data_IF_159837941359
#
_entry.id   IF_159837941359
#
_cell.length_a   1.000
_cell.length_b   1.000
_cell.length_c   1.000
_cell.angle_alpha   90.00
_cell.angle_beta   90.00
_cell.angle_gamma   90.00
#
_symmetry.space_group_name_H-M   'P 1'
#
loop_
_entity.id
_entity.type
_entity.pdbx_description
1 polymer ?
#
# COMPACT_ATOMS: atom_id res chain seq x y z
N UNK A 1 -4.30 -4.29 -2.04
CA UNK A 1 -4.44 -5.25 -2.62
C UNK A 1 -5.08 -6.64 -1.60
N UNK A 2 -4.66 -6.54 -0.43
CA UNK A 2 -5.75 -7.84 0.55
C UNK A 2 -7.56 -7.34 0.37
N UNK A 3 -7.77 -6.13 0.11
CA UNK A 3 -9.10 -5.80 0.29
C UNK A 3 -9.43 -6.44 -1.49
N UNK A 4 -8.79 -5.93 -2.15
CA UNK A 4 -9.32 -6.29 -3.71
C UNK A 4 -9.43 -7.92 -3.97
N UNK A 5 -8.14 -8.84 -3.53
CA UNK A 5 -8.36 -10.30 -3.09
C UNK A 5 -9.41 -10.76 -2.26
N UNK A 6 -9.76 -10.06 -0.99
CA UNK A 6 -10.70 -10.22 -0.72
C UNK A 6 -12.06 -10.30 -0.87
N UNK A 7 -12.34 -9.21 -1.60
CA UNK A 7 -13.48 -8.74 -2.62
C UNK A 7 -13.90 -9.82 -3.63
N UNK A 8 -12.79 -10.13 -4.13
CA UNK A 8 -13.09 -11.36 -5.38
C UNK A 8 -13.58 -12.77 -4.58
N UNK A 9 -12.49 -12.65 -3.61
CA UNK A 9 -12.77 -14.62 -2.93
C UNK A 9 -14.17 -14.26 -2.64
N UNK A 10 -14.77 -13.24 -1.95
CA UNK A 10 -16.30 -13.36 -1.29
C UNK A 10 -17.35 -13.05 -2.57
N UNK A 11 -16.63 -12.31 -3.51
CA UNK A 11 -17.87 -12.21 -4.57
C UNK A 11 -18.08 -13.65 -5.70
N UNK A 12 -17.10 -14.69 -5.08
CA UNK A 12 -16.82 -16.27 -6.14
C UNK A 12 -17.31 -16.84 -5.19
N UNK A 13 -17.98 -16.78 -3.78
CA UNK A 13 -18.81 -17.20 -2.48
C UNK A 13 -19.80 -16.99 -2.71
N UNK A 14 -20.20 -16.15 -3.24
CA UNK A 14 -21.77 -15.51 -3.86
C UNK A 14 -22.35 -14.43 -2.64
N UNK A 15 -20.87 -13.95 -1.94
CA UNK A 15 -21.55 -12.84 -1.27
C UNK A 15 -21.89 -11.58 -1.85
N UNK A 16 -22.59 -10.50 -1.45
CA UNK A 16 -22.60 -9.17 -1.74
C UNK A 16 -21.57 -8.14 -1.35
N UNK A 17 -20.89 -7.35 -2.40
CA UNK A 17 -19.43 -6.91 -1.95
C UNK A 17 -20.02 -5.37 -2.17
N UNK A 18 -19.51 -4.77 -1.28
CA UNK A 18 -19.36 -3.21 -1.10
C UNK A 18 -17.95 -3.06 -1.23
N UNK A 19 -17.02 -2.59 -1.66
CA UNK A 19 -15.63 -2.15 -1.17
C UNK A 19 -15.22 -0.59 -1.67
N UNK A 20 -15.01 0.03 -0.61
CA UNK A 20 -14.54 1.23 -0.29
C UNK A 20 -13.02 1.73 -0.36
N UNK A 21 -12.71 2.84 -1.12
CA UNK A 21 -11.53 3.00 -1.01
C UNK A 21 -11.15 4.57 -0.95
N UNK A 22 -9.99 4.58 0.03
CA UNK A 22 -10.43 6.22 0.34
C UNK A 22 -9.46 7.35 -1.08
N UNK A 23 -9.06 6.55 -1.49
CA UNK A 23 -7.94 7.22 -2.63
C UNK A 23 -8.82 6.99 -3.75
N UNK A 24 -8.74 8.31 -4.76
CA UNK A 24 -9.32 7.64 -6.49
C UNK A 24 -8.71 6.93 -7.01
N UNK A 25 -8.15 5.83 -6.52
CA UNK A 25 -7.50 4.46 -7.60
C UNK A 25 -7.63 3.27 -6.16
N UNK A 26 -7.32 2.46 -6.95
CA UNK A 26 -7.53 1.33 -6.18
C UNK A 26 -5.95 0.72 -5.90
N UNK A 27 -5.43 -0.71 -5.09
CA UNK A 27 -3.88 -0.89 -5.04
C UNK A 27 -3.58 -0.36 -3.54
N UNK A 28 -3.53 0.83 -2.90
CA UNK A 28 -3.28 1.04 -2.06
C UNK A 28 -1.55 1.23 -2.02
N UNK A 29 -0.86 0.34 -1.01
CA UNK A 29 0.49 0.90 -1.24
C UNK A 29 1.33 0.31 -2.60
N UNK A 30 0.57 -0.66 -3.31
CA UNK A 30 0.47 -0.77 -5.11
C UNK A 30 0.36 0.20 -5.48
N UNK A 31 1.61 0.64 -6.19
CA UNK A 31 1.46 1.44 -7.56
C UNK A 31 2.51 2.01 -7.84
N UNK A 32 2.03 2.53 -9.14
CA UNK A 32 3.20 2.43 -10.49
C UNK A 32 2.49 3.31 -11.30
N UNK A 33 3.42 4.33 -11.77
CA UNK A 33 3.22 4.92 -13.16
C UNK A 33 2.83 4.58 -14.86
N UNK A 34 2.52 4.91 -14.79
CA UNK A 34 2.52 3.98 -16.42
C UNK A 34 3.67 4.64 -17.47
N UNK A 35 4.05 3.73 -18.01
CA UNK A 35 5.06 4.39 -19.42
C UNK A 35 3.70 5.09 -20.12
N UNK A 36 4.16 5.92 -21.46
CA UNK A 36 3.14 6.44 -22.33
C UNK A 36 2.85 5.63 -23.15
N UNK A 37 3.36 4.72 -23.86
CA UNK A 37 2.29 3.57 -24.24
C UNK A 37 1.11 2.75 -23.66
N UNK A 38 1.36 2.96 -22.30
CA UNK A 38 0.43 2.27 -21.38
C UNK A 38 0.73 0.69 -21.41
N UNK A 39 1.75 0.05 -21.56
CA UNK A 39 2.11 -1.31 -22.01
C UNK A 39 3.03 -1.63 -20.47
N UNK A 40 3.91 -0.91 -19.82
CA UNK A 40 4.02 -1.08 -18.96
C UNK A 40 3.88 0.04 -17.90
N UNK A 41 4.16 -0.52 -16.51
CA UNK A 41 3.58 0.73 -15.13
C UNK A 41 5.27 0.13 -14.36
N UNK A 42 6.28 1.31 -13.73
CA UNK A 42 6.76 1.31 -13.35
C UNK A 42 6.58 1.93 -11.73
N UNK A 43 7.27 0.70 -10.80
CA UNK A 43 6.81 0.38 -9.45
C UNK A 43 7.57 1.50 -8.46
N UNK A 44 6.28 2.45 -8.03
CA UNK A 44 7.00 3.14 -7.07
C UNK A 44 6.66 2.94 -5.49
N UNK A 45 5.64 1.83 -5.53
CA UNK A 45 5.41 0.75 -4.18
C UNK A 45 6.41 -0.55 -4.30
N UNK A 46 5.71 -1.47 -4.31
CA UNK A 46 6.75 -3.20 -3.90
C UNK A 46 7.17 -3.07 -5.76
N UNK A 47 8.01 -3.60 -6.13
CA UNK A 47 8.66 -3.70 -7.10
C UNK A 47 8.98 -5.36 -7.17
N UNK A 48 9.62 -6.40 -6.08
CA UNK A 48 9.65 -7.62 -6.38
C UNK A 48 8.82 -8.82 -5.40
N UNK A 49 8.87 -9.76 -6.21
CA UNK A 49 8.64 -11.30 -5.76
C UNK A 49 9.83 -12.16 -5.81
N UNK A 50 9.85 -12.99 -4.61
CA UNK A 50 10.64 -13.84 -3.96
C UNK A 50 9.88 -15.11 -4.09
N UNK A 51 9.82 -15.82 -5.45
CA UNK A 51 9.54 -17.31 -5.41
C UNK A 51 9.28 -17.91 -4.50
N UNK A 52 10.50 -18.85 -4.08
CA UNK A 52 10.64 -19.03 -2.80
C UNK A 52 10.40 -18.60 -1.52
N UNK A 53 10.06 -17.65 -1.78
CA UNK A 53 9.51 -16.90 -0.21
C UNK A 53 7.93 -16.53 -0.40
N UNK A 54 7.32 -16.54 -1.58
CA UNK A 54 6.39 -15.90 -1.62
C UNK A 54 5.17 -16.35 -2.41
N UNK A 55 5.40 -18.32 -1.92
CA UNK A 55 4.35 -19.22 -2.64
C UNK A 55 3.16 -18.64 -2.98
N UNK A 56 2.62 -17.99 -1.96
CA UNK A 56 0.75 -17.46 -2.15
C UNK A 56 1.13 -16.44 -3.12
N UNK A 57 1.50 -15.64 -3.35
CA UNK A 57 1.67 -13.80 -4.25
C UNK A 57 1.91 -15.13 -5.69
N UNK A 58 2.65 -16.04 -6.02
CA UNK A 58 2.82 -16.91 -7.19
C UNK A 58 1.88 -17.65 -7.44
N UNK A 59 1.01 -18.40 -6.60
CA UNK A 59 -0.12 -18.89 -7.16
C UNK A 59 -1.29 -17.64 -7.72
N UNK A 60 -1.24 -16.64 -7.40
CA UNK A 60 -2.48 -15.68 -7.46
C UNK A 60 -1.73 -15.12 -8.47
N UNK A 61 -0.81 -14.60 -8.91
CA UNK A 61 0.06 -14.60 -10.06
C UNK A 61 -0.33 -15.06 -11.67
N UNK A 62 -0.27 -16.96 -11.09
CA UNK A 62 -0.43 -17.62 -12.12
C UNK A 62 -2.06 -18.00 -12.47
N UNK A 63 -2.76 -17.67 -11.44
CA UNK A 63 -4.22 -17.82 -11.28
C UNK A 63 -4.95 -16.40 -12.47
N UNK A 64 -4.34 -15.11 -12.02
CA UNK A 64 -4.30 -14.07 -12.89
C UNK A 64 -3.73 -14.16 -14.29
N UNK A 65 -2.86 -15.00 -14.38
CA UNK A 65 -2.33 -14.84 -15.68
C UNK A 65 -1.08 -13.87 -16.35
N UNK A 66 -0.75 -14.00 -14.47
CA UNK A 66 0.79 -12.56 -14.63
C UNK A 66 1.77 -13.55 -14.97
N UNK A 67 2.89 -12.96 -15.65
CA UNK A 67 4.36 -13.38 -15.70
C UNK A 67 5.24 -12.83 -14.26
N UNK A 68 6.56 -13.46 -14.14
CA UNK A 68 7.33 -13.20 -13.49
C UNK A 68 8.92 -12.80 -14.40
N UNK A 69 9.47 -11.96 -14.15
CA UNK A 69 10.87 -11.93 -14.94
C UNK A 69 11.61 -11.94 -14.01
N UNK A 70 13.22 -12.25 -14.33
CA UNK A 70 14.50 -12.11 -12.87
C UNK A 70 14.57 -10.06 -13.07
N UNK A 71 15.17 -10.03 -11.51
CA UNK A 71 14.92 -8.58 -11.38
C UNK A 71 16.81 -8.72 -12.44
N UNK A 72 17.13 -7.00 -12.90
CA UNK A 72 18.52 -7.21 -13.88
C UNK A 72 19.34 -7.11 -13.01
N UNK A 73 20.07 -7.94 -12.83
CA UNK A 73 21.80 -8.05 -12.20
C UNK A 73 22.87 -8.40 -12.83
N UNK A 74 22.82 -8.48 -13.61
CA UNK A 74 24.02 -8.49 -14.82
C UNK A 74 24.75 -7.37 -15.27
N UNK A 75 26.29 -7.58 -15.26
CA UNK A 75 27.59 -6.37 -15.02
C UNK A 75 27.19 -5.88 -14.01
N UNK A 76 28.13 -4.65 -13.84
CA UNK A 76 29.29 -4.15 -12.51
C UNK A 76 27.99 -3.65 -11.99
N UNK A 77 28.11 -3.90 -10.14
CA UNK A 77 27.76 -2.70 -9.12
C UNK A 77 28.29 -1.47 -8.95
N UNK A 78 27.84 -0.97 -8.34
CA UNK A 78 28.55 0.58 -8.28
C UNK A 78 28.77 0.84 -6.84
N UNK A 79 29.56 1.39 -6.22
CA UNK A 79 29.53 1.51 -4.87
C UNK A 79 30.26 3.10 -4.52
N UNK A 80 29.12 3.95 -4.34
CA UNK A 80 29.87 5.65 -3.95
C UNK A 80 29.81 5.52 -2.47
N UNK A 81 31.45 6.16 -1.87
CA UNK A 81 31.71 5.98 -0.66
C UNK A 81 31.01 7.23 -0.29
N UNK A 82 31.39 8.05 0.53
CA UNK A 82 31.39 9.22 1.83
C UNK A 82 31.91 10.44 0.95
N UNK A 83 33.54 10.13 0.03
CA UNK A 83 34.03 11.22 -0.45
C UNK A 83 33.43 11.60 -2.36
N UNK A 84 32.14 10.89 -2.28
CA UNK A 84 31.67 10.92 -3.43
C UNK A 84 32.82 10.04 -4.61
N UNK A 85 33.78 8.95 -4.73
CA UNK A 85 34.59 8.30 -5.29
C UNK A 85 33.41 7.19 -5.67
N UNK A 86 32.89 7.11 -6.71
CA UNK A 86 32.64 5.53 -7.37
C UNK A 86 33.75 4.24 -7.50
N UNK A 87 33.11 3.53 -7.46
CA UNK A 87 33.89 2.26 -7.63
C UNK A 87 32.65 1.16 -8.19
N UNK A 88 33.91 0.66 -9.13
CA UNK A 88 32.46 -0.49 -9.50
C UNK A 88 33.59 -1.74 -8.87
N UNK A 89 31.79 -2.50 -8.47
CA UNK A 89 32.20 -3.92 -8.18
C UNK A 89 32.14 -4.83 -9.45
N UNK A 90 32.51 -6.01 -9.35
CA UNK A 90 32.41 -6.79 -10.61
C UNK A 90 30.98 -7.46 -11.04
N UNK A 91 30.73 -7.65 -9.89
CA UNK A 91 28.86 -7.96 -10.11
C UNK A 91 27.94 -7.30 -9.41
N UNK A 92 26.61 -7.13 -10.04
CA UNK A 92 25.83 -6.62 -9.23
C UNK A 92 25.45 -7.09 -8.28
N UNK A 93 24.68 -6.33 -7.66
CA UNK A 93 24.19 -6.69 -6.17
C UNK A 93 22.74 -7.61 -5.98
N UNK A 94 22.72 -8.32 -6.91
CA UNK A 94 21.80 -9.63 -6.47
C UNK A 94 21.42 -10.33 -5.19
N UNK A 95 20.17 -10.82 -5.10
CA UNK A 95 19.48 -10.75 -3.67
C UNK A 95 19.78 -12.54 -4.44
N UNK A 96 19.57 -13.23 -2.70
CA UNK A 96 19.78 -14.11 -2.92
C UNK A 96 18.36 -14.81 -1.59
N UNK A 97 17.17 -15.32 -1.68
CA UNK A 97 17.05 -16.25 -2.87
C UNK A 97 16.69 -15.10 -4.43
N UNK A 98 17.19 -15.56 -5.64
CA UNK A 98 16.53 -14.34 -6.60
C UNK A 98 15.42 -13.69 -6.78
N UNK A 99 15.07 -12.11 -6.80
CA UNK A 99 14.43 -11.24 -7.09
C UNK A 99 13.98 -11.23 -8.12
N UNK A 100 12.40 -11.43 -8.53
CA UNK A 100 11.60 -11.67 -10.34
C UNK A 100 10.49 -9.80 -9.72
N UNK A 101 10.35 -9.59 -11.03
CA UNK A 101 8.99 -8.88 -11.26
C UNK A 101 8.34 -9.21 -11.61
N UNK A 102 7.00 -8.49 -11.82
CA UNK A 102 6.08 -8.80 -12.62
C UNK A 102 5.82 -8.12 -13.78
N UNK A 103 5.19 -9.23 -14.80
CA UNK A 103 5.64 -8.52 -16.52
C UNK A 103 4.46 -7.46 -16.43
N UNK A 104 5.27 -6.00 -16.98
CA UNK A 104 4.20 -4.64 -16.53
C UNK A 104 3.78 -4.22 -15.68
N UNK A 105 4.65 -4.59 -14.60
CA UNK A 105 4.90 -4.01 -13.22
C UNK A 105 4.11 -4.57 -12.13
N UNK A 106 4.18 -4.05 -10.92
CA UNK A 106 3.12 -4.82 -10.18
C UNK A 106 1.67 -4.40 -9.71
N UNK A 107 2.00 -3.04 -10.45
CA UNK A 107 0.14 -2.52 -10.47
C UNK A 107 -1.05 -3.57 -11.12
N UNK A 108 -0.32 -4.27 -12.00
CA UNK A 108 -0.95 -4.81 -13.10
C UNK A 108 -1.90 -6.26 -11.92
N UNK A 109 -1.12 -6.79 -11.01
CA UNK A 109 -1.44 -7.73 -10.13
C UNK A 109 -3.45 -7.00 -9.39
N UNK A 110 -2.94 -5.58 -8.97
CA UNK A 110 -4.40 -5.05 -8.80
C UNK A 110 -5.57 -4.77 -9.70
N UNK A 111 -4.54 -4.32 -10.51
CA UNK A 111 -5.72 -4.23 -12.24
C UNK A 111 -6.65 -5.70 -12.54
N UNK A 112 -5.51 -6.92 -12.55
CA UNK A 112 -6.06 -8.19 -12.75
C UNK A 112 -7.64 -8.27 -11.92
N UNK A 113 -7.23 -8.27 -10.55
CA UNK A 113 -8.19 -8.51 -9.36
C UNK A 113 -9.79 -7.60 -9.63
N UNK A 114 -8.90 -5.79 -9.92
CA UNK A 114 -10.58 -5.26 -10.31
C UNK A 114 -10.97 -5.57 -10.93
N UNK A 115 -10.35 -5.88 -12.37
CA UNK A 115 -11.06 -6.30 -13.36
C UNK A 115 -12.08 -7.55 -13.33
N UNK A 116 -11.91 -8.42 -12.54
CA UNK A 116 -11.83 -9.95 -12.12
C UNK A 116 -13.69 -9.68 -10.87
N UNK A 117 -13.35 -8.08 -10.62
CA UNK A 117 -14.73 -7.64 -9.92
C UNK A 117 -16.11 -7.24 -10.51
N UNK A 118 -16.97 -8.13 -11.00
CA UNK A 118 -18.10 -7.92 -11.58
C UNK A 118 -19.54 -7.69 -10.75
N UNK A 119 -19.68 -8.18 -9.77
CA UNK A 119 -20.97 -7.76 -8.81
C UNK A 119 -20.59 -6.88 -7.95
N UNK A 120 -19.33 -6.55 -7.52
CA UNK A 120 -18.90 -6.20 -6.38
C UNK A 120 -18.88 -4.35 -6.70
N UNK A 121 -19.84 -3.68 -5.52
CA UNK A 121 -19.54 -2.55 -5.96
C UNK A 121 -18.14 -1.59 -5.25
N UNK A 122 -17.75 -1.13 -6.27
CA UNK A 122 -16.45 -0.15 -5.81
C UNK A 122 -17.00 1.27 -5.60
N UNK A 123 -16.24 1.58 -4.53
CA UNK A 123 -16.81 3.34 -4.41
C UNK A 123 -15.00 3.63 -3.90
N UNK A 124 -14.91 4.70 -4.95
CA UNK A 124 -13.41 5.31 -4.79
C UNK A 124 -13.82 6.29 -4.10
N UNK A 125 -12.65 7.27 -3.74
CA UNK A 125 -12.37 8.97 -3.02
C UNK A 125 -13.71 8.14 -1.70
N UNK A 126 -14.04 7.78 -1.31
CA UNK A 126 -14.56 6.79 -0.23
C UNK A 126 -13.98 6.32 1.08
N UNK A 127 -13.51 7.44 1.64
CA UNK A 127 -13.15 7.61 3.58
C UNK A 127 -13.40 7.12 4.98
N UNK A 128 -13.75 5.68 5.04
CA UNK A 128 -14.36 5.52 6.32
C UNK A 128 -13.99 6.15 7.44
N UNK A 129 -14.84 6.30 8.41
CA UNK A 129 -14.81 7.63 9.47
C UNK A 129 -15.14 6.46 10.69
N UNK A 130 -16.37 5.93 11.06
CA UNK A 130 -16.43 5.02 11.49
C UNK A 130 -17.20 3.35 11.53
N UNK A 131 -17.02 3.23 12.76
CA UNK A 131 -17.53 2.09 12.80
C UNK A 131 -18.70 1.73 14.02
N UNK A 132 -19.72 1.14 13.74
CA UNK A 132 -20.67 1.19 14.94
C UNK A 132 -21.45 -0.13 15.47
N UNK A 133 -20.89 -1.02 16.45
CA UNK A 133 -22.24 -1.91 16.83
C UNK A 133 -23.85 -1.98 16.50
N UNK A 134 -24.59 -2.08 15.64
CA UNK A 134 -26.08 -1.65 15.45
C UNK A 134 -26.61 -3.03 16.90
N UNK A 135 -27.86 -2.57 16.78
CA UNK A 135 -28.65 -3.62 17.91
C UNK A 135 -28.72 -4.88 17.51
N UNK A 136 -29.25 -4.89 16.05
CA UNK A 136 -29.44 -6.07 15.40
C UNK A 136 -28.86 -6.83 15.43
N UNK A 137 -26.82 -6.78 15.87
CA UNK A 137 -25.65 -7.08 15.57
C UNK A 137 -25.35 -7.08 13.99
N UNK A 138 -25.73 -5.89 12.80
CA UNK A 138 -25.21 -5.60 12.13
C UNK A 138 -24.04 -4.48 12.68
N UNK A 139 -23.12 -3.96 11.70
CA UNK A 139 -22.26 -2.91 11.70
C UNK A 139 -22.72 -2.21 10.69
N UNK A 140 -23.06 -0.79 11.62
CA UNK A 140 -22.88 0.83 10.65
C UNK A 140 -21.42 0.96 10.19
N UNK A 141 -21.14 1.49 8.84
CA UNK A 141 -19.93 2.24 8.47
C UNK A 141 -19.89 3.41 8.38
N UNK A 142 -19.67 4.53 8.93
CA UNK A 142 -19.81 5.97 8.61
C UNK A 142 -18.62 6.03 7.66
N UNK A 143 -18.78 6.55 6.25
CA UNK A 143 -17.65 7.27 5.46
C UNK A 143 -17.69 8.54 5.04
N UNK A 144 -16.88 9.36 4.63
CA UNK A 144 -17.08 10.77 3.45
C UNK A 144 -16.82 10.14 2.16
N UNK A 145 -17.20 11.09 1.20
CA UNK A 145 -16.94 11.12 0.00
C UNK A 145 -17.52 12.09 -0.77
N UNK A 146 -16.84 12.99 -1.21
CA UNK A 146 -16.71 14.13 -1.96
C UNK A 146 -16.98 15.27 -1.06
N UNK A 147 -17.20 15.09 0.23
CA UNK A 147 -17.24 16.13 1.15
C UNK A 147 -18.65 15.70 2.02
N UNK A 148 -19.06 14.98 1.10
CA UNK A 148 -20.19 14.60 2.42
C UNK A 148 -20.32 13.11 2.80
N UNK A 149 -21.01 13.29 4.15
CA UNK A 149 -20.92 12.19 5.19
C UNK A 149 -21.89 11.02 4.63
N UNK A 150 -21.71 10.13 4.28
CA UNK A 150 -22.75 8.96 3.86
C UNK A 150 -22.39 7.24 5.58
N UNK A 151 -23.73 6.79 5.16
CA UNK A 151 -23.63 5.37 5.69
C UNK A 151 -23.92 4.58 4.99
N UNK A 152 -23.63 2.68 5.38
CA UNK A 152 -24.09 2.12 5.53
C UNK A 152 -24.00 0.75 6.40
N UNK A 153 -25.05 -0.32 6.03
CA UNK A 153 -25.14 -0.84 7.31
C UNK A 153 -24.67 -2.66 6.13
N UNK A 154 -23.72 -3.26 6.81
CA UNK A 154 -22.97 -4.50 6.73
C UNK A 154 -23.30 -5.31 7.55
N UNK A 155 -23.75 -6.67 7.76
CA UNK A 155 -23.46 -7.97 8.44
C UNK A 155 -22.30 -8.47 8.99
N UNK A 156 -21.04 -8.20 7.71
CA UNK A 156 -20.09 -8.19 8.42
C UNK A 156 -18.58 -7.44 7.49
N UNK A 157 -17.66 -6.99 8.24
CA UNK A 157 -16.79 -6.22 6.98
C UNK A 157 -15.09 -6.54 7.62
N UNK A 158 -14.70 -6.12 6.66
CA UNK A 158 -13.24 -6.53 5.95
C UNK A 158 -12.50 -5.31 5.98
N UNK A 159 -11.21 -5.53 7.13
CA UNK A 159 -10.55 -4.20 7.10
C UNK A 159 -9.28 -4.50 6.99
N UNK A 160 -9.15 -4.06 5.36
CA UNK A 160 -7.73 -4.01 4.70
C UNK A 160 -6.58 -3.32 4.68
N UNK A 161 -6.56 -2.44 6.06
CA UNK A 161 -5.75 -1.11 6.11
C UNK A 161 -4.83 -1.56 7.51
N UNK A 162 -3.41 -0.87 7.73
CA UNK A 162 -2.43 -1.24 8.27
C UNK A 162 -3.22 -0.67 10.01
N UNK A 163 -3.03 -1.25 10.99
CA UNK A 163 -3.21 -1.27 12.30
C UNK A 163 -3.02 0.18 12.84
N UNK A 164 -2.05 0.74 12.74
CA UNK A 164 -1.46 2.49 12.83
C UNK A 164 -3.01 2.93 12.46
N UNK A 165 -3.11 2.87 11.09
CA UNK A 165 -4.56 3.72 10.96
C UNK A 165 -5.76 3.08 11.21
N UNK A 166 -6.25 2.40 11.49
CA UNK A 166 -7.09 1.72 12.53
C UNK A 166 -7.64 2.17 14.03
N UNK A 167 -6.42 2.40 14.21
CA UNK A 167 -6.30 3.09 15.64
C UNK A 167 -6.05 4.63 15.65
N UNK A 168 -5.92 5.16 14.42
CA UNK A 168 -5.66 6.70 14.52
C UNK A 168 -6.76 7.29 13.19
N UNK A 169 -7.47 6.63 12.79
CA UNK A 169 -8.58 7.39 11.79
C UNK A 169 -9.97 7.01 11.73
N UNK A 170 -10.03 6.49 12.50
CA UNK A 170 -11.41 5.10 12.81
C UNK A 170 -11.79 5.78 14.16
N UNK A 171 -13.30 5.98 13.93
CA UNK A 171 -14.12 5.97 15.21
C UNK A 171 -14.28 4.38 15.68
N UNK A 172 -14.49 4.07 16.61
CA UNK A 172 -14.82 2.82 17.12
C UNK A 172 -16.44 2.31 17.97
N UNK A 173 -17.31 2.34 17.62
CA UNK A 173 -18.30 2.26 18.58
C UNK A 173 -19.11 0.60 18.74
N UNK A 174 -18.56 0.18 19.66
CA UNK A 174 -17.97 0.38 21.55
C UNK A 174 -16.40 0.77 21.08
N UNK A 175 -16.16 1.56 21.92
CA UNK A 175 -14.27 1.90 21.76
C UNK A 175 -13.55 0.73 21.67
N UNK A 176 -12.39 0.69 21.32
CA UNK A 176 -11.60 -0.68 21.03
C UNK A 176 -10.98 -0.57 22.71
N UNK A 177 -10.67 -1.66 23.46
CA UNK A 177 -9.63 -1.59 24.38
C UNK A 177 -8.15 -0.67 24.78
N UNK A 178 -8.33 -0.16 25.37
CA UNK A 178 -6.94 1.16 25.48
C UNK A 178 -5.70 0.29 25.23
N UNK A 179 -5.47 -1.13 25.89
CA UNK A 179 -3.71 -1.70 25.20
C UNK A 179 -3.84 -2.44 23.70
N UNK A 180 -5.16 -2.36 23.04
CA UNK A 180 -5.48 -3.06 21.70
C UNK A 180 -4.74 -2.04 21.04
N UNK A 181 -5.98 -0.78 21.34
CA UNK A 181 -5.88 0.76 20.21
C UNK A 181 -3.87 1.32 20.51
N UNK A 182 -3.65 1.03 21.60
CA UNK A 182 -2.24 1.48 22.12
C UNK A 182 -0.96 0.36 21.04
N UNK A 183 -1.08 -0.70 21.19
CA UNK A 183 -0.41 -1.45 20.43
C UNK A 183 -0.85 -1.52 18.89
N UNK A 184 -1.63 -1.02 18.45
CA UNK A 184 -2.21 -1.21 17.22
C UNK A 184 -1.43 0.70 16.99
N UNK A 185 -1.54 1.47 17.89
CA UNK A 185 -0.60 2.83 17.54
C UNK A 185 1.17 2.34 17.27
N UNK A 186 1.38 1.47 18.09
CA UNK A 186 3.02 1.02 18.23
C UNK A 186 3.77 0.29 16.99
N UNK A 187 2.22 -0.37 15.96
CA UNK A 187 2.68 -0.89 15.24
C UNK A 187 3.15 -0.29 14.11
N UNK A 188 4.48 -0.53 13.32
CA UNK A 188 4.87 0.04 12.40
C UNK A 188 4.38 -0.29 10.92
N UNK A 189 4.04 0.70 9.90
CA UNK A 189 3.67 0.37 8.78
C UNK A 189 4.58 0.32 7.88
N UNK A 190 4.78 -0.93 7.33
CA UNK A 190 6.27 -1.22 6.75
C UNK A 190 6.33 -0.42 5.31
N UNK A 191 7.22 0.25 5.31
CA UNK A 191 8.07 1.37 4.18
C UNK A 191 7.37 2.95 4.01
N UNK A 192 6.06 2.84 5.13
CA UNK A 192 5.42 3.98 5.49
C UNK A 192 6.09 5.09 5.38
N UNK A 193 7.21 4.66 5.93
CA UNK A 193 8.46 6.07 6.15
C UNK A 193 9.57 6.50 5.27
N UNK A 194 9.33 5.34 3.69
CA UNK A 194 10.25 5.64 2.80
C UNK A 194 9.32 6.54 1.48
N UNK A 195 10.74 6.93 0.89
CA UNK A 195 10.40 7.34 -0.17
C UNK A 195 11.14 6.84 -1.33
N UNK A 196 10.95 7.41 -2.61
CA UNK A 196 11.47 6.15 -3.42
C UNK A 196 11.26 7.12 -5.03
N UNK A 197 12.61 7.15 -5.30
CA UNK A 197 12.59 7.83 -6.50
C UNK A 197 12.83 7.35 -7.91
N UNK A 198 11.93 7.79 -9.15
CA UNK A 198 12.24 6.58 -10.17
C UNK A 198 12.88 7.64 -11.53
N UNK A 199 13.26 7.36 -12.21
CA UNK A 199 14.34 8.37 -13.29
C UNK A 199 13.54 7.47 -15.12
N UNK A 200 13.30 7.99 -15.63
CA UNK A 200 12.64 7.45 -16.93
C UNK A 200 13.45 7.43 -18.32
N UNK A 201 14.22 6.89 -19.05
CA UNK A 201 15.01 6.99 -20.07
C UNK A 201 14.72 6.16 -21.15
N UNK A 202 15.11 7.04 -22.37
CA UNK A 202 14.98 6.40 -24.33
C UNK A 202 15.32 5.15 -23.99
N UNK A 203 16.35 5.03 -23.39
CA UNK A 203 17.26 3.10 -23.35
C UNK A 203 17.92 2.77 -22.10
N UNK A 204 18.01 1.50 -21.72
CA UNK A 204 19.06 1.52 -20.55
C UNK A 204 20.43 1.56 -21.00
N UNK A 205 20.78 3.16 -21.08
CA UNK A 205 22.06 2.93 -21.56
C UNK A 205 23.23 2.69 -20.48
N UNK A 206 23.21 2.54 -19.33
CA UNK A 206 24.10 1.68 -18.50
C UNK A 206 24.19 0.02 -18.23
N UNK A 207 23.45 -0.71 -19.42
CA UNK A 207 23.65 -1.98 -19.56
C UNK A 207 24.76 -2.12 -20.70
N UNK A 208 24.56 -1.06 -21.65
CA UNK A 208 25.89 -0.50 -23.01
C UNK A 208 27.09 -0.48 -22.41
N UNK A 209 26.78 0.37 -20.56
CA UNK A 209 28.24 0.59 -20.16
C UNK A 209 28.97 -0.82 -19.64
N UNK A 210 28.18 -1.68 -19.85
CA UNK A 210 28.59 -3.02 -18.38
C UNK A 210 27.81 -2.74 -17.32
N UNK A 211 27.38 -2.01 -17.04
CA UNK A 211 26.48 -2.07 -15.55
C UNK A 211 25.07 -2.73 -15.49
N UNK A 212 25.27 -3.16 -14.29
CA UNK A 212 23.85 -3.44 -13.69
C UNK A 212 22.61 -2.88 -13.85
N UNK A 213 23.15 -1.78 -13.19
CA UNK A 213 22.01 -0.49 -12.78
C UNK A 213 21.44 -0.76 -11.43
N UNK A 214 22.64 -1.38 -10.66
CA UNK A 214 22.76 -1.57 -9.11
C UNK A 214 23.44 -0.84 -8.55
N UNK A 215 23.49 -0.26 -7.63
CA UNK A 215 24.77 1.03 -6.77
C UNK A 215 23.75 0.83 -5.33
N UNK A 216 25.04 0.94 -4.08
CA UNK A 216 24.41 1.53 -3.16
C UNK A 216 25.45 2.53 -2.74
N UNK A 217 25.11 3.42 -2.20
CA UNK A 217 25.43 5.17 -1.73
C UNK A 217 25.23 5.19 -0.23
N UNK A 218 26.82 5.98 -0.21
CA UNK A 218 27.05 6.47 0.99
C UNK A 218 26.92 8.25 1.33
N UNK A 219 27.06 8.59 -0.13
CA UNK A 219 27.24 10.36 -0.10
C UNK A 219 25.92 11.19 -1.04
N UNK A 220 24.90 10.39 -1.80
CA UNK A 220 23.75 11.08 -2.18
C UNK A 220 22.46 10.73 -1.10
N UNK A 221 21.25 11.38 -1.89
CA UNK A 221 19.91 11.12 -1.66
C UNK A 221 19.60 10.28 -1.67
N UNK A 222 19.88 9.34 -2.42
CA UNK A 222 19.85 7.71 -2.98
C UNK A 222 20.84 7.26 -2.20
N UNK A 223 20.20 5.47 -1.52
CA UNK A 223 21.19 4.96 -0.73
C UNK A 223 21.01 3.51 -1.52
N UNK A 224 20.23 3.37 -2.01
CA UNK A 224 20.41 1.98 -2.95
C UNK A 224 19.08 2.45 -4.02
N UNK A 225 20.21 1.89 -5.00
CA UNK A 225 19.75 1.95 -6.79
C UNK A 225 19.65 0.24 -7.45
N UNK A 226 18.56 0.66 -8.46
CA UNK A 226 18.32 -0.42 -9.04
C UNK A 226 17.93 -0.52 -10.50
N UNK A 227 18.17 -0.92 -11.44
CA UNK A 227 17.20 -1.05 -12.50
C UNK A 227 15.68 -1.39 -12.53
N UNK A 228 15.04 -0.23 -13.60
CA UNK A 228 13.37 -0.77 -13.12
C UNK A 228 12.85 -0.78 -14.65
N UNK A 229 14.04 -1.15 -15.24
CA UNK A 229 13.40 -1.24 -16.89
C UNK A 229 12.27 -2.76 -16.64
N UNK A 230 11.56 -2.79 -17.91
CA UNK A 230 10.97 -3.82 -18.05
C UNK A 230 11.97 -5.41 -18.72
N UNK A 231 11.45 -6.21 -19.03
CA UNK A 231 12.12 -7.73 -19.44
C UNK A 231 13.24 -7.51 -20.22
N UNK A 232 12.05 -6.63 -21.46
CA UNK A 232 13.13 -6.42 -22.54
C UNK A 232 13.81 -5.34 -22.96
N UNK A 233 13.96 -4.60 -21.80
CA UNK A 233 14.56 -2.95 -21.57
C UNK A 233 14.17 -2.13 -22.83
N UNK A 234 13.00 -2.18 -23.23
CA UNK A 234 12.28 -1.01 -24.09
C UNK A 234 11.51 0.04 -23.02
N UNK A 235 11.31 -0.05 -22.19
CA UNK A 235 10.51 0.53 -21.13
C UNK A 235 12.17 1.15 -20.43
N UNK A 236 13.00 1.86 -20.12
CA UNK A 236 14.38 2.21 -19.33
C UNK A 236 13.98 3.05 -18.56
N UNK A 237 14.44 2.49 -17.11
CA UNK A 237 14.11 2.91 -15.86
C UNK A 237 15.16 2.89 -14.93
N UNK A 238 15.57 3.77 -14.41
CA UNK A 238 15.88 3.42 -12.40
C UNK A 238 15.19 4.14 -11.69
N UNK A 239 15.36 3.45 -10.46
CA UNK A 239 14.82 3.76 -9.16
C UNK A 239 15.87 3.59 -8.53
N UNK A 240 16.01 4.75 -6.96
CA UNK A 240 16.40 4.61 -5.93
C UNK A 240 15.58 5.14 -4.61
N UNK A 241 15.89 4.22 -3.78
CA UNK A 241 15.72 4.70 -2.37
C UNK A 241 15.91 5.54 -1.56
N UNK A 242 15.05 6.69 -1.13
CA UNK A 242 15.86 7.64 -0.73
C UNK A 242 16.20 7.37 0.44
N UNK A 243 17.52 7.57 0.93
CA UNK A 243 18.45 7.24 2.45
C UNK A 243 17.36 8.53 3.39
N UNK A 244 17.46 9.70 2.78
CA UNK A 244 17.58 11.14 3.56
C UNK A 244 15.90 10.43 4.68
N UNK A 245 15.78 10.23 5.98
CA UNK A 245 14.99 9.83 7.07
C UNK A 245 13.64 10.84 6.27
N UNK A 246 12.54 10.94 6.45
CA UNK A 246 11.07 11.19 6.39
C UNK A 246 10.87 12.90 6.79
N UNK A 247 11.45 12.46 8.38
CA UNK A 247 11.56 14.13 9.29
C UNK A 247 12.70 15.02 8.55
N UNK A 248 14.11 14.31 7.95
CA UNK A 248 14.96 14.87 7.33
C UNK A 248 14.07 15.85 5.30
N UNK A 249 13.69 14.67 4.83
CA UNK A 249 12.58 15.10 3.58
C UNK A 249 11.92 16.22 3.78
N UNK A 250 11.40 16.44 5.31
CA UNK A 250 9.86 17.40 4.78
C UNK A 250 10.47 18.56 5.06
N UNK A 251 11.76 19.24 5.48
CA UNK A 251 12.78 19.92 5.59
C UNK A 251 13.42 20.85 4.15
N UNK A 252 13.25 19.99 3.25
CA UNK A 252 13.83 20.17 1.95
C UNK A 252 12.69 20.34 0.86
N UNK A 253 13.21 21.18 -0.24
CA UNK A 253 12.48 21.42 -0.95
C UNK A 253 12.10 19.94 -2.28
N UNK A 254 10.82 19.65 -2.65
CA UNK A 254 10.70 18.73 -3.27
C UNK A 254 12.09 18.77 -4.87
N UNK A 255 11.95 19.54 -5.43
CA UNK A 255 12.60 19.96 -6.54
C UNK A 255 14.51 20.18 -6.01
N UNK A 256 14.97 20.51 -4.66
CA UNK A 256 16.00 20.09 -4.66
C UNK A 256 16.77 18.78 -4.33
N UNK A 257 15.69 17.93 -3.88
CA UNK A 257 15.59 16.62 -3.82
C UNK A 257 15.85 16.22 -4.83
N UNK A 258 15.27 16.32 -5.98
CA UNK A 258 15.34 15.64 -7.05
C UNK A 258 16.57 15.86 -8.24
N UNK A 259 16.73 16.77 -8.07
CA UNK A 259 17.73 17.73 -8.75
C UNK A 259 19.06 17.29 -8.12
N UNK A 260 19.06 16.75 -6.59
CA UNK A 260 20.74 16.38 -5.76
C UNK A 260 20.57 14.61 -6.47
N UNK A 261 19.44 14.32 -6.42
CA UNK A 261 19.28 12.81 -7.14
C UNK A 261 19.95 12.68 -8.62
N UNK A 262 19.18 13.67 -9.21
CA UNK A 262 19.50 13.34 -10.44
C UNK A 262 21.38 13.83 -10.70
N UNK A 263 21.95 14.64 -10.01
CA UNK A 263 22.93 14.87 -9.88
C UNK A 263 24.18 13.95 -9.82
N UNK A 264 23.69 12.82 -8.44
CA UNK A 264 24.04 11.64 -7.80
C UNK A 264 24.14 9.86 -9.14
N UNK A 265 22.76 10.30 -9.82
CA UNK A 265 22.58 9.31 -10.87
C UNK A 265 23.78 10.20 -11.78
N UNK A 266 24.26 10.84 -12.29
CA UNK A 266 25.25 11.54 -13.42
C UNK A 266 26.60 11.26 -12.94
N UNK A 267 27.08 10.98 -11.47
CA UNK A 267 28.23 10.87 -10.74
C UNK A 267 28.58 9.63 -11.32
N UNK A 268 27.22 8.31 -10.82
CA UNK A 268 27.07 6.74 -11.06
C UNK A 268 27.25 6.16 -11.96
N UNK A 269 26.14 6.70 -13.01
CA UNK A 269 25.92 6.37 -14.16
C UNK A 269 26.28 7.11 -15.33
N UNK A 270 26.89 7.84 -15.46
CA UNK A 270 27.40 9.26 -16.48
C UNK A 270 26.02 10.18 -16.89
N UNK A 271 26.61 11.04 -18.38
CA UNK A 271 26.00 12.38 -18.25
C UNK A 271 24.65 12.03 -18.97
N UNK A 272 24.02 10.95 -19.20
CA UNK A 272 22.94 10.36 -19.87
C UNK A 272 22.32 10.20 -17.98
N UNK A 273 22.11 9.85 -17.19
CA UNK A 273 21.60 9.91 -16.22
C UNK A 273 21.28 11.36 -15.33
N UNK A 274 21.66 12.40 -15.95
CA UNK A 274 21.36 13.65 -15.65
C UNK A 274 19.89 14.05 -16.60
N UNK A 275 19.69 13.57 -17.94
CA UNK A 275 18.35 14.37 -18.69
C UNK A 275 17.39 13.21 -18.85
N UNK A 276 16.65 12.06 -17.53
CA UNK A 276 15.49 11.70 -17.96
C UNK A 276 14.38 12.10 -18.42
N UNK A 277 13.94 11.20 -19.17
CA UNK A 277 12.49 11.96 -19.90
C UNK A 277 11.59 12.63 -18.99
N UNK A 278 11.27 11.74 -17.94
CA UNK A 278 10.58 11.96 -16.35
C UNK A 278 11.38 11.52 -15.65
N UNK A 279 10.89 12.05 -14.63
CA UNK A 279 11.09 11.77 -13.05
C UNK A 279 10.29 12.25 -12.21
N UNK A 280 9.83 10.43 -11.39
CA UNK A 280 8.63 10.65 -9.99
C UNK A 280 9.30 10.19 -8.94
N UNK A 281 8.76 11.03 -7.90
CA UNK A 281 9.34 10.98 -6.40
C UNK A 281 8.14 10.66 -5.35
N UNK A 282 7.75 9.57 -4.94
CA UNK A 282 6.96 8.88 -4.01
C UNK A 282 7.40 9.08 -2.93
N UNK A 283 6.81 9.85 -2.03
CA UNK A 283 7.31 9.97 -0.48
C UNK A 283 6.13 9.04 0.32
N UNK A 284 5.99 8.00 0.81
CA UNK A 284 5.03 7.47 1.37
C UNK A 284 4.65 8.16 2.92
N UNK A 285 5.73 8.77 3.11
CA UNK A 285 5.65 9.55 4.99
C UNK A 285 4.55 10.64 4.24
N UNK A 286 4.29 10.86 3.37
CA UNK A 286 3.22 12.41 2.72
C UNK A 286 1.86 11.58 2.81
N UNK A 287 1.66 10.02 1.91
CA UNK A 287 0.92 9.49 1.87
C UNK A 287 -0.61 9.19 2.87
N UNK A 288 -1.01 10.11 3.42
CA UNK A 288 -2.06 10.15 4.57
C UNK A 288 -3.22 8.70 4.89
N UNK A 289 -3.43 7.91 3.24
CA UNK A 289 -3.68 6.52 3.43
C UNK A 289 -2.99 5.40 3.89
N UNK A 290 -1.72 5.93 4.34
CA UNK A 290 -0.58 4.88 4.44
C UNK A 290 0.31 4.92 5.78
N UNK A 291 0.42 6.50 5.79
CA UNK A 291 1.33 6.85 6.89
C UNK A 291 0.32 7.53 8.24
N UNK A 292 0.83 7.44 9.57
CA UNK A 292 0.88 8.62 10.44
C UNK A 292 1.84 9.26 10.66
N UNK A 293 1.78 9.96 11.64
CA UNK A 293 3.14 10.66 12.27
C UNK A 293 4.21 10.25 12.72
N UNK A 294 3.54 9.26 13.31
CA UNK A 294 4.67 8.42 13.85
C UNK A 294 5.29 7.34 12.54
N UNK A 295 4.85 7.63 11.42
CA UNK A 295 5.81 6.86 10.51
C UNK A 295 6.91 7.60 9.88
N UNK A 296 6.79 8.72 10.24
CA UNK A 296 8.13 9.70 10.28
C UNK A 296 9.46 9.25 10.69
N UNK A 297 9.17 8.92 12.00
CA UNK A 297 10.58 8.34 12.67
C UNK A 297 11.40 7.19 12.01
N UNK A 298 12.42 7.49 12.34
CA UNK A 298 13.07 6.56 11.24
C UNK A 298 13.05 4.62 12.12
N UNK A 299 12.42 3.72 10.99
CA UNK A 299 12.13 2.54 11.49
C UNK A 299 12.38 1.56 10.55
N UNK A 300 13.88 0.72 10.96
CA UNK A 300 14.14 0.07 10.03
C UNK A 300 13.70 -1.35 10.26
N UNK A 301 12.96 -1.61 11.12
CA UNK A 301 12.78 -2.78 11.54
C UNK A 301 11.93 -3.77 10.46
N UNK A 302 11.52 -4.70 10.10
CA UNK A 302 10.06 -5.35 9.73
C UNK A 302 9.14 -5.34 10.56
N UNK A 303 7.83 -5.38 10.22
CA UNK A 303 6.55 -5.32 11.83
C UNK A 303 6.31 -6.86 11.52
N UNK A 304 6.42 -7.05 12.89
CA UNK A 304 5.77 -7.85 13.82
C UNK A 304 4.54 -8.61 13.28
N UNK A 305 4.23 -10.01 13.43
CA UNK A 305 3.01 -10.39 13.09
C UNK A 305 1.96 -10.03 14.10
N UNK A 306 0.89 -9.44 13.31
CA UNK A 306 -0.37 -8.08 14.50
C UNK A 306 -1.21 -9.77 15.35
N UNK A 307 -1.82 -9.69 15.96
CA UNK A 307 -2.66 -10.66 16.52
C UNK A 307 -4.01 -10.35 15.64
N UNK A 308 -4.68 -10.77 15.47
CA UNK A 308 -6.53 -10.41 15.16
C UNK A 308 -7.29 -10.50 15.81
N UNK A 309 -6.97 -10.86 17.52
CA UNK A 309 -8.32 -11.21 18.81
C UNK A 309 -8.83 -9.60 18.88
N UNK A 310 -10.16 -9.91 18.81
CA UNK A 310 -11.29 -8.58 18.62
C UNK A 310 -11.92 -8.82 20.39
N UNK A 311 -12.48 -7.59 20.58
CA UNK A 311 -13.31 -7.89 21.39
C UNK A 311 -14.60 -8.62 21.21
N UNK A 312 -15.18 -9.40 22.17
CA UNK A 312 -16.53 -10.59 21.56
C UNK A 312 -17.59 -9.39 20.53
N UNK A 313 -17.74 -8.16 21.10
CA UNK A 313 -18.92 -7.08 20.03
C UNK A 313 -17.93 -6.88 18.82
N UNK A 314 -16.67 -6.69 18.59
CA UNK A 314 -16.62 -6.92 17.34
C UNK A 314 -15.60 -8.44 16.63
N UNK A 315 -15.74 -9.27 17.19
CA UNK A 315 -14.97 -10.58 17.04
C UNK A 315 -15.62 -10.98 15.84
N UNK A 316 -17.08 -11.20 16.00
CA UNK A 316 -17.83 -11.89 14.60
C UNK A 316 -18.18 -11.14 13.74
N UNK A 317 -17.78 -9.70 13.59
CA UNK A 317 -18.07 -8.94 12.80
C UNK A 317 -17.16 -7.98 11.99
N UNK A 318 -16.14 -8.04 12.41
CA UNK A 318 -14.92 -7.37 12.22
C UNK A 318 -13.92 -8.34 11.68
N UNK A 319 -13.02 -8.51 10.21
CA UNK A 319 -11.88 -9.58 9.79
C UNK A 319 -10.97 -8.59 9.56
N UNK A 320 -9.43 -8.56 10.18
CA UNK A 320 -8.86 -7.56 9.76
C UNK A 320 -7.56 -8.50 8.49
N UNK A 321 -7.90 -7.85 7.54
CA UNK A 321 -7.02 -8.50 6.47
C UNK A 321 -6.06 -7.42 5.83
N UNK A 322 -5.29 -6.68 6.81
CA UNK A 322 -3.86 -5.82 6.41
C UNK A 322 -2.95 -6.17 6.62
N UNK A 323 -2.15 -5.91 5.25
CA UNK A 323 -0.51 -7.11 5.50
C UNK A 323 -0.11 -7.39 6.80
N UNK A 324 -0.02 -6.36 7.72
CA UNK A 324 0.40 -6.65 9.15
C UNK A 324 -0.38 -7.34 9.91
N UNK A 325 -1.38 -8.23 9.58
CA UNK A 325 -1.81 -8.94 10.22
C UNK A 325 -1.61 -10.64 9.88
N UNK A 326 -0.85 -10.49 8.41
CA UNK A 326 -0.63 -11.76 8.40
C UNK A 326 0.65 -12.41 9.17
N UNK A 327 0.31 -13.96 9.34
CA UNK A 327 1.49 -14.59 9.90
C UNK A 327 2.81 -14.42 9.91
N UNK A 328 3.04 -14.81 8.33
CA UNK A 328 3.65 -14.60 7.78
C UNK A 328 4.40 -13.45 6.89
N UNK A 329 5.45 -12.66 6.76
CA UNK A 329 5.06 -11.57 5.93
C UNK A 329 4.70 -10.34 5.73
N UNK A 330 4.63 -9.95 7.48
CA UNK A 330 4.00 -8.95 7.29
C UNK A 330 4.68 -7.63 6.63
N UNK A 331 3.15 -7.00 6.36
CA UNK A 331 3.48 -6.06 5.00
C UNK A 331 3.91 -6.32 3.90
N UNK A 332 4.64 -7.21 3.28
CA UNK A 332 5.04 -7.67 1.79
C UNK A 332 3.31 -8.32 1.21
N UNK A 333 3.57 -8.03 -0.11
CA UNK A 333 2.56 -9.04 -0.90
C UNK A 333 2.11 -10.20 -0.04
N UNK A 334 2.89 -11.02 -0.04
CA UNK A 334 2.35 -12.09 0.41
C UNK A 334 1.78 -12.04 1.66
N UNK A 335 2.02 -10.97 2.87
CA UNK A 335 1.30 -10.92 3.60
C UNK A 335 -0.18 -10.51 3.43
N UNK A 336 -0.31 -9.81 2.34
CA UNK A 336 -1.30 -9.08 1.80
C UNK A 336 -2.30 -10.36 1.30
N UNK A 337 -1.49 -10.99 0.75
CA UNK A 337 -2.58 -12.49 0.09
C UNK A 337 -3.07 -12.94 1.39
N UNK A 338 -2.14 -13.48 2.26
CA UNK A 338 -2.47 -14.23 3.38
C UNK A 338 -3.51 -13.93 4.40
N UNK A 339 -3.07 -12.03 4.34
CA UNK A 339 -4.41 -11.85 5.95
C UNK A 339 -5.54 -11.51 5.01
N UNK A 340 -5.64 -11.51 3.59
CA UNK A 340 -6.98 -11.48 2.83
C UNK A 340 -7.77 -12.95 2.73
N UNK A 341 -6.93 -14.05 2.20
CA UNK A 341 -7.20 -15.51 2.59
C UNK A 341 -7.98 -15.84 4.04
N UNK A 342 -7.09 -15.67 5.06
CA UNK A 342 -7.58 -16.03 6.17
C UNK A 342 -8.39 -14.97 6.67
N UNK A 343 -9.16 -13.72 6.33
CA UNK A 343 -9.84 -13.01 6.72
C UNK A 343 -11.40 -13.43 6.28
N UNK A 344 -11.21 -13.84 5.14
CA UNK A 344 -12.37 -14.70 4.24
C UNK A 344 -12.54 -16.58 5.07
N UNK A 345 -11.60 -16.93 4.93
CA UNK A 345 -11.97 -18.22 5.66
C UNK A 345 -12.61 -18.31 7.10
N UNK A 346 -12.33 -17.01 7.85
CA UNK A 346 -12.74 -16.85 9.13
C UNK A 346 -14.22 -16.32 8.97
N UNK A 347 -14.54 -15.23 8.27
CA UNK A 347 -15.88 -15.08 7.74
C UNK A 347 -16.76 -16.63 7.24
N UNK A 348 -16.27 -17.18 6.42
CA UNK A 348 -16.97 -18.46 6.59
C UNK A 348 -16.97 -19.37 6.99
N UNK A 349 -16.35 -19.25 7.87
CA UNK A 349 -16.17 -20.50 9.10
C UNK A 349 -17.08 -19.97 10.00
N UNK A 350 -17.68 -18.86 10.12
CA UNK A 350 -18.42 -18.24 10.97
C UNK A 350 -20.13 -19.03 10.47
N UNK A 351 -20.07 -18.68 9.14
CA UNK A 351 -21.51 -18.85 8.28
C UNK A 351 -21.86 -20.42 8.55
N UNK A 352 -20.60 -21.05 8.39
CA UNK A 352 -21.33 -22.67 8.21
C UNK A 352 -21.45 -23.09 9.17
N UNK A 353 -21.25 -22.08 10.64
CA UNK A 353 -21.10 -22.82 12.11
C UNK A 353 -22.78 -22.13 12.70
N UNK A 354 -23.61 -21.83 11.78
CA UNK A 354 -25.39 -21.97 12.37
C UNK A 354 -25.47 -20.32 12.02
N UNK A 355 -24.85 -19.23 11.67
CA UNK A 355 -25.53 -17.76 11.38
C UNK A 355 -25.75 -17.72 9.99
N UNK A 356 -27.12 -17.76 9.53
CA UNK A 356 -27.62 -17.55 8.48
C UNK A 356 -27.53 -15.59 8.20
N UNK A 357 -26.61 -15.61 7.11
CA UNK A 357 -26.73 -13.97 6.44
C UNK A 357 -28.13 -13.50 5.95
N UNK A 358 -28.37 -12.51 6.07
CA UNK A 358 -29.31 -12.04 5.37
C UNK A 358 -29.61 -12.25 3.59
N UNK A 359 -30.21 -12.55 3.51
CA UNK A 359 -29.92 -12.92 1.91
C UNK A 359 -29.59 -11.59 0.86
N UNK A 360 -28.91 -12.17 -0.51
CA UNK A 360 -28.40 -11.00 -0.81
C UNK A 360 -29.44 -10.40 -1.68
N UNK A 361 -29.16 -9.04 -1.66
CA UNK A 361 -29.58 -7.44 -1.59
C UNK A 361 -30.33 -6.74 -1.09
N UNK A 362 -29.77 -6.51 0.42
CA UNK A 362 -29.71 -5.19 1.35
C UNK A 362 -28.45 -4.38 1.65
N UNK A 363 -28.05 -3.53 0.53
CA UNK A 363 -27.46 -2.55 1.38
C UNK A 363 -28.15 -1.49 0.95
N UNK A 364 -28.52 -1.17 2.32
CA UNK A 364 -29.84 0.27 2.13
C UNK A 364 -28.83 1.11 2.67
N UNK A 365 -28.63 2.09 1.41
CA UNK A 365 -28.15 3.79 1.80
C UNK A 365 -29.36 4.17 3.01
N UNK A 366 -28.89 4.62 4.05
CA UNK A 366 -29.82 5.23 4.84
C UNK A 366 -28.88 6.79 5.08
N UNK A 367 -29.81 7.68 4.47
CA UNK A 367 -29.68 9.29 5.24
C UNK A 367 -29.75 8.88 6.30
N UNK A 368 -28.18 9.87 7.44
CA UNK A 368 -28.75 9.57 8.69
C UNK A 368 -29.25 10.97 9.36
N UNK A 369 -30.17 10.70 10.00
CA UNK A 369 -31.77 11.98 10.25
C UNK A 369 -30.36 13.50 10.81
N UNK A 370 -30.77 14.51 10.41
CA UNK A 370 -29.94 15.81 10.76
C UNK A 370 -29.73 15.98 12.23
N UNK A 371 -28.51 15.79 12.87
CA UNK A 371 -28.13 16.16 13.67
C UNK A 371 -29.31 17.43 14.57
N UNK A 372 -29.89 17.38 15.08
CA UNK A 372 -30.70 18.59 16.08
C UNK A 372 -29.98 19.03 16.72
N UNK A 373 -29.80 20.72 16.44
CA UNK A 373 -28.98 21.42 17.00
C UNK A 373 -29.96 22.15 17.91
N UNK A 374 -29.86 21.76 18.89
CA UNK A 374 -30.64 22.39 20.06
C UNK A 374 -30.01 23.33 20.79
N UNK A 375 -30.25 24.20 19.76
CA UNK A 375 -29.72 25.99 20.29
C UNK A 375 -30.25 26.09 22.04
N UNK A 376 -29.45 26.51 23.05
CA UNK A 376 -29.91 27.20 24.17
C UNK A 376 -29.21 28.84 23.91
N UNK A 377 -31.10 29.29 23.96
CA UNK A 377 -31.53 30.82 24.04
C UNK A 377 -31.78 31.03 24.86
N UNK A 378 -30.31 31.16 26.16
CA UNK A 378 -30.72 31.87 26.86
C UNK A 378 -30.11 33.64 27.06
N UNK A 379 -31.70 34.01 27.21
CA UNK A 379 -32.22 35.37 27.42
C UNK A 379 -31.63 36.19 28.60
N UNK A 380 -31.20 37.52 28.91
CA UNK A 380 -30.84 38.36 29.66
C UNK A 380 -31.28 39.36 29.49
N UNK A 381 -32.44 39.50 29.65
CA UNK A 381 -32.97 41.13 29.84
C UNK A 381 -32.19 42.30 30.84
N UNK A 382 -32.01 43.18 30.94
CA UNK A 382 -31.93 43.91 32.10
C UNK A 382 -30.67 45.01 31.50
N UNK A 383 -31.54 46.41 31.57
CA UNK A 383 -32.08 47.45 31.47
C UNK A 383 -31.09 48.43 32.60
N UNK A 384 -31.10 49.51 32.45
CA UNK A 384 -30.49 50.91 33.34
C UNK A 384 -29.46 51.25 32.74
#
# INVERSE_FOLDING_TARGET
MSGLLAAHLLERLGFGVTLLEARERVGGRVFGVAAEDGAHRFDLGPAWVWPELNPRTVDWLSTLGLALFEQQGRGAGLVELPSQAVRRHATGFAQQPPSMRIVGGTARLTDALRARLVRTRVLLGTRVRGLDVCPDGTVGVEFERGGQVGALVASSVILALPPRLLASTLRWSPALPAELSQRWREAPTWMAGHAKLLALYPTPFWRAAGLSGSAVSQAGPLAELHDASDAEGRHAALFGFVGVPAAGRRRLERQALIDASLAQLGRLFGAEAVTPQAVYLQDWAEEVETATPADAAPNSAHPAPMSTDLPAHWRDRIHLAGSEFAPDFPGYLEGAVLAAERAVDALQSQLGSGNKLPGPGQTTEAALPAASRTGSHTGENGGA
#
